data_IF_932564356285
#
_entry.id   IF_932564356285
#
_cell.length_a   1.000
_cell.length_b   1.000
_cell.length_c   1.000
_cell.angle_alpha   90.00
_cell.angle_beta   90.00
_cell.angle_gamma   90.00
#
_symmetry.space_group_name_H-M   'P 1'
#
loop_
_entity.id
_entity.type
_entity.pdbx_description
1 polymer ?
#
# COMPACT_ATOMS: atom_id res chain seq x y z
N UNK A 1 0.46 -11.05 -14.22
CA UNK A 1 -0.48 -9.73 -13.65
C UNK A 1 -0.56 -10.37 -12.37
N UNK A 2 -0.36 -9.61 -11.45
CA UNK A 2 -0.67 -10.03 -9.94
C UNK A 2 -2.13 -9.55 -9.62
N UNK A 3 -3.16 -10.59 -10.02
CA UNK A 3 -4.31 -9.63 -9.99
C UNK A 3 -4.65 -9.97 -8.09
N UNK A 4 -3.99 -10.14 -7.24
CA UNK A 4 -4.37 -10.30 -5.62
C UNK A 4 -4.63 -8.86 -5.32
N UNK A 5 -5.83 -8.79 -5.05
CA UNK A 5 -6.06 -7.38 -3.56
C UNK A 5 -5.34 -7.89 -2.63
N UNK A 6 -4.98 -6.93 -1.98
CA UNK A 6 -4.24 -6.69 -0.53
C UNK A 6 -4.87 -6.55 0.32
N UNK A 7 -5.00 -7.77 1.09
CA UNK A 7 -6.21 -7.23 2.74
C UNK A 7 -5.58 -6.43 3.15
N UNK A 8 -6.11 -6.10 4.17
CA UNK A 8 -6.21 -5.25 5.85
C UNK A 8 -5.11 -5.96 6.42
N UNK A 9 -5.33 -7.09 6.49
CA UNK A 9 -4.25 -7.95 7.62
C UNK A 9 -2.69 -8.03 7.05
N UNK A 10 -2.90 -8.27 5.89
CA UNK A 10 -1.36 -8.16 4.83
C UNK A 10 -0.79 -7.28 4.98
N UNK A 11 -1.35 -5.43 4.97
CA UNK A 11 -0.89 -4.77 5.40
C UNK A 11 0.14 -4.12 6.51
N UNK A 12 -1.15 -4.89 7.69
CA UNK A 12 -1.01 -4.59 9.00
C UNK A 12 0.94 -5.82 8.97
N UNK A 13 0.82 -6.84 9.06
CA UNK A 13 1.94 -7.58 8.56
C UNK A 13 3.01 -6.72 8.34
N UNK A 14 2.98 -6.35 6.66
CA UNK A 14 3.91 -5.76 6.39
C UNK A 14 4.33 -4.15 7.24
N UNK A 15 3.47 -3.98 7.64
CA UNK A 15 3.61 -2.06 8.61
C UNK A 15 4.02 -2.79 10.01
N UNK A 16 4.17 -3.97 10.44
CA UNK A 16 4.77 -4.83 11.46
C UNK A 16 6.29 -4.89 11.60
N UNK A 17 6.76 -5.77 10.15
CA UNK A 17 7.84 -5.35 9.49
C UNK A 17 8.97 -4.07 9.49
N UNK A 18 7.82 -3.03 9.26
CA UNK A 18 8.37 -1.94 8.62
C UNK A 18 8.45 -1.53 10.70
N UNK A 19 8.38 -2.12 11.22
CA UNK A 19 8.09 -1.54 13.02
C UNK A 19 7.22 -0.28 12.98
N UNK A 20 6.40 0.01 12.01
CA UNK A 20 5.36 0.78 11.98
C UNK A 20 4.36 0.94 13.27
N UNK A 21 4.41 2.21 13.93
CA UNK A 21 3.38 2.47 15.33
C UNK A 21 2.39 2.75 14.73
N UNK A 22 0.90 2.84 15.08
CA UNK A 22 -0.34 3.00 15.24
C UNK A 22 -0.79 2.45 13.91
N UNK A 23 -0.05 1.62 13.00
CA UNK A 23 -0.75 0.86 11.46
C UNK A 23 -1.98 0.51 11.59
N UNK A 24 -2.73 0.00 13.35
CA UNK A 24 -4.36 -0.80 13.30
C UNK A 24 -4.79 0.35 13.21
N UNK A 25 -4.69 1.76 13.75
CA UNK A 25 -5.33 3.05 13.68
C UNK A 25 -5.73 3.03 12.24
N UNK A 26 -5.06 3.33 11.11
CA UNK A 26 -4.93 4.10 9.58
C UNK A 26 -6.27 2.99 8.61
N UNK A 27 -6.95 3.53 8.04
CA UNK A 27 -7.51 3.05 7.00
C UNK A 27 -6.88 2.34 6.33
N UNK A 28 -7.72 1.83 5.18
CA UNK A 28 -6.72 0.87 4.30
C UNK A 28 -5.30 1.76 2.95
N UNK A 29 -6.50 2.89 2.62
CA UNK A 29 -5.78 3.74 1.47
C UNK A 29 -4.46 4.44 2.69
N UNK A 30 -4.55 4.71 3.64
CA UNK A 30 -3.58 5.50 4.62
C UNK A 30 -2.79 4.41 5.06
N UNK A 31 -2.78 3.58 5.40
CA UNK A 31 -1.99 2.73 5.63
C UNK A 31 -1.29 2.14 4.48
N UNK A 32 -1.80 2.25 3.40
CA UNK A 32 -0.72 1.75 1.99
C UNK A 32 0.11 3.02 1.86
N UNK A 33 -0.12 4.31 1.85
CA UNK A 33 0.10 5.47 1.14
C UNK A 33 2.15 5.55 2.61
N UNK A 34 1.10 5.05 3.93
CA UNK A 34 2.45 5.33 5.38
C UNK A 34 3.36 3.97 4.79
N UNK A 35 2.83 2.72 4.65
CA UNK A 35 3.93 1.91 4.05
C UNK A 35 4.74 2.81 2.76
N UNK A 36 4.47 2.68 2.30
CA UNK A 36 4.72 3.45 1.10
C UNK A 36 6.28 4.10 1.55
N UNK A 37 5.84 5.51 2.03
CA UNK A 37 6.96 6.39 2.81
C UNK A 37 7.77 5.70 4.35
N UNK A 38 7.79 4.24 4.71
CA UNK A 38 8.39 3.47 5.38
C UNK A 38 9.38 2.66 4.42
N UNK A 39 8.78 2.26 3.54
CA UNK A 39 9.75 2.21 1.99
C UNK A 39 10.68 2.58 1.81
N UNK A 40 10.81 4.11 2.01
CA UNK A 40 11.07 5.31 1.12
C UNK A 40 10.75 5.41 -0.41
N UNK A 41 9.34 5.17 -0.69
CA UNK A 41 9.13 5.57 -1.98
C UNK A 41 7.91 6.52 -1.62
N UNK A 42 7.89 7.11 -3.02
CA UNK A 42 6.70 8.57 -2.39
C UNK A 42 5.15 7.58 -1.70
N UNK A 43 4.39 8.44 -1.17
CA UNK A 43 3.18 8.10 -0.91
C UNK A 43 1.98 8.38 -1.72
N UNK A 44 2.45 7.85 -2.99
CA UNK A 44 1.46 8.06 -4.32
C UNK A 44 0.34 7.02 -4.64
N UNK A 45 -0.30 6.47 -3.45
CA UNK A 45 -1.64 5.82 -3.95
C UNK A 45 -2.87 6.30 -3.64
N UNK A 46 -3.41 6.18 -4.72
CA UNK A 46 -4.91 6.56 -4.84
C UNK A 46 -4.79 8.22 -5.85
N UNK A 47 -3.34 8.98 -5.57
CA UNK A 47 -3.03 10.21 -6.56
C UNK A 47 -2.46 10.03 -7.69
N UNK A 48 -2.44 8.35 -8.68
CA UNK A 48 -2.21 9.10 -10.08
C UNK A 48 -3.46 8.48 -10.54
N UNK A 49 -3.59 8.71 -11.76
CA UNK A 49 -4.29 8.42 -12.78
C UNK A 49 -3.45 7.49 -13.93
N UNK A 50 -3.81 6.24 -14.55
CA UNK A 50 -3.07 5.96 -15.58
C UNK A 50 -2.05 5.44 -15.05
N UNK A 51 -1.49 4.79 -14.19
CA UNK A 51 0.05 4.11 -13.60
C UNK A 51 0.87 3.66 -14.19
N UNK A 52 2.05 3.68 -14.81
CA UNK A 52 2.42 2.79 -15.53
C UNK A 52 3.59 1.93 -15.20
N UNK A 53 3.32 2.05 -13.93
CA UNK A 53 4.06 0.53 -12.80
C UNK A 53 2.75 -0.71 -12.65
N UNK A 54 3.22 -1.25 -13.43
CA UNK A 54 2.95 -2.72 -13.49
C UNK A 54 2.76 -3.50 -12.62
N UNK A 55 4.29 -3.82 -11.99
CA UNK A 55 4.45 -4.61 -11.09
C UNK A 55 4.30 -4.69 -9.69
N UNK A 56 3.48 -2.96 -9.77
CA UNK A 56 3.51 -2.60 -8.04
C UNK A 56 2.54 -3.45 -7.46
N UNK A 57 2.72 -3.63 -6.09
CA UNK A 57 1.75 -4.51 -5.15
C UNK A 57 0.83 -4.22 -5.00
N UNK A 58 0.22 -2.64 -4.75
CA UNK A 58 -0.70 -2.26 -4.72
C UNK A 58 -2.05 -2.23 -5.76
N UNK A 59 -1.07 -2.35 -6.95
CA UNK A 59 -2.04 -1.94 -8.81
C UNK A 59 -2.92 -2.85 -8.15
N UNK A 60 -3.59 -3.65 -7.96
CA UNK A 60 -4.97 -4.38 -8.22
C UNK A 60 -5.96 -3.40 -7.35
N UNK A 61 -5.98 -2.53 -6.21
CA UNK A 61 -6.51 -1.80 -5.52
C UNK A 61 -6.29 -0.21 -5.84
N UNK A 62 -5.02 -0.06 -6.24
CA UNK A 62 -4.96 1.45 -6.66
C UNK A 62 -5.71 1.65 -8.00
N UNK A 63 -5.62 0.83 -9.12
CA UNK A 63 -6.22 0.96 -10.26
C UNK A 63 -7.34 0.33 -10.63
N UNK A 64 -7.95 -0.87 -9.54
CA UNK A 64 -8.88 -1.55 -9.86
C UNK A 64 -10.00 -1.81 -8.99
#
# INVERSE_FOLDING_TARGET
>A
MSSKKVTKKELLEMASELKMKNAAKLNKAELIRAIQVAEGNDPCFQQITDCAVTPCLFRAECQG
#
